data_IF_699601459215
#
_entry.id   IF_699601459215
#
_cell.length_a   1.000
_cell.length_b   1.000
_cell.length_c   1.000
_cell.angle_alpha   90.00
_cell.angle_beta   90.00
_cell.angle_gamma   90.00
#
_symmetry.space_group_name_H-M   'P 1'
#
loop_
_entity.id
_entity.type
_entity.pdbx_description
1 polymer ?
#
# COMPACT_ATOMS: atom_id res chain seq x y z
N UNK A 1 -4.68 -8.93 25.58
CA UNK A 1 -3.86 -8.14 25.94
C UNK A 1 -3.30 -7.71 24.63
N UNK A 2 -2.53 -8.73 23.49
CA UNK A 2 -1.48 -8.91 22.56
C UNK A 2 -2.16 -8.07 20.99
N UNK A 3 -3.34 -7.34 21.04
CA UNK A 3 -3.65 -6.85 19.63
C UNK A 3 -2.49 -5.52 19.63
N UNK A 4 -2.80 -4.99 20.57
CA UNK A 4 -2.14 -3.77 20.44
C UNK A 4 -0.49 -3.38 19.92
N UNK A 5 0.23 -4.54 19.34
CA UNK A 5 1.51 -4.51 18.60
C UNK A 5 1.53 -4.95 17.06
N UNK A 6 0.12 -5.40 16.89
CA UNK A 6 0.05 -5.49 15.28
C UNK A 6 0.53 -4.77 14.44
N UNK A 7 1.08 -4.81 13.44
CA UNK A 7 1.36 -3.91 12.38
C UNK A 7 1.07 -3.31 11.00
N UNK A 8 -0.55 -4.02 11.41
CA UNK A 8 -1.63 -4.34 10.81
C UNK A 8 -3.16 -4.26 10.96
N UNK A 9 -4.33 -3.54 10.56
CA UNK A 9 -5.34 -3.72 10.55
C UNK A 9 -6.46 -5.26 10.63
N UNK A 10 -7.31 -5.52 11.31
CA UNK A 10 -7.98 -6.45 10.63
C UNK A 10 -9.07 -5.72 9.53
N UNK A 11 -9.90 -6.46 9.00
CA UNK A 11 -10.66 -6.68 7.74
C UNK A 11 -11.78 -5.39 8.42
N UNK A 12 -12.52 -5.47 9.20
CA UNK A 12 -13.75 -4.57 10.24
C UNK A 12 -12.88 -3.39 10.65
N UNK A 13 -11.43 -3.48 10.80
CA UNK A 13 -11.30 -1.92 11.48
C UNK A 13 -10.05 -1.23 10.12
N UNK A 14 -10.18 -1.97 8.94
CA UNK A 14 -10.04 -1.12 7.87
C UNK A 14 -11.05 -0.21 7.35
N UNK A 15 -12.04 -1.22 7.37
CA UNK A 15 -13.51 -1.02 6.66
C UNK A 15 -13.88 0.29 7.54
N UNK A 16 -13.87 0.52 8.97
CA UNK A 16 -14.25 1.51 9.98
C UNK A 16 -13.28 2.77 9.57
N UNK A 17 -11.90 2.65 9.55
CA UNK A 17 -11.17 3.82 8.94
C UNK A 17 -11.35 4.32 7.76
N UNK A 18 -12.02 3.59 7.17
CA UNK A 18 -12.10 4.15 5.33
C UNK A 18 -13.75 4.60 5.98
N UNK A 19 -14.74 4.15 6.63
CA UNK A 19 -15.91 4.58 6.34
C UNK A 19 -15.73 6.12 7.49
N UNK A 20 -14.82 5.88 8.21
CA UNK A 20 -14.36 7.91 9.10
C UNK A 20 -13.43 8.71 8.51
N UNK A 21 -13.11 7.95 6.80
CA UNK A 21 -12.49 9.04 6.42
C UNK A 21 -13.20 10.68 5.65
N UNK A 22 -14.72 10.49 5.59
CA UNK A 22 -15.85 12.04 5.22
C UNK A 22 -15.89 12.44 6.66
N UNK A 23 -15.69 12.07 7.57
CA UNK A 23 -15.42 12.84 8.95
C UNK A 23 -14.55 13.81 9.26
N UNK A 24 -13.27 13.42 8.30
CA UNK A 24 -12.22 14.17 8.65
C UNK A 24 -11.47 14.78 7.73
N UNK A 25 -11.73 14.23 6.04
CA UNK A 25 -11.27 14.88 4.96
C UNK A 25 -12.34 15.93 4.61
N UNK A 26 -11.31 16.68 4.07
CA UNK A 26 -11.99 17.70 2.96
C UNK A 26 -12.76 17.43 1.71
N UNK A 27 -11.76 16.22 1.56
CA UNK A 27 -12.25 15.59 0.15
C UNK A 27 -12.70 14.23 0.09
N UNK A 28 -13.64 14.35 0.41
CA UNK A 28 -13.93 12.61 1.13
C UNK A 28 -14.23 11.55 0.07
N UNK A 29 -14.50 11.73 -1.10
CA UNK A 29 -14.82 10.65 -2.16
C UNK A 29 -13.21 10.77 -2.91
N UNK A 30 -12.02 11.45 -2.91
CA UNK A 30 -11.06 11.32 -3.27
C UNK A 30 -10.43 10.46 -2.47
N UNK A 31 -10.43 10.50 -1.21
CA UNK A 31 -9.49 9.91 0.12
C UNK A 31 -10.05 8.78 0.12
N UNK A 32 -11.38 8.50 0.43
CA UNK A 32 -12.33 7.21 0.37
C UNK A 32 -11.43 6.34 -0.54
N UNK A 33 -11.83 6.68 -2.13
CA UNK A 33 -11.49 5.81 -2.97
C UNK A 33 -9.49 5.56 -3.08
N UNK A 34 -8.71 6.48 -2.90
CA UNK A 34 -7.52 6.50 -2.17
C UNK A 34 -6.87 5.62 -1.59
N UNK A 35 -8.12 5.19 -0.43
CA UNK A 35 -7.59 4.67 0.74
C UNK A 35 -8.03 3.03 0.27
N UNK A 36 -8.80 2.31 -0.63
CA UNK A 36 -9.62 1.53 -0.85
C UNK A 36 -8.81 1.09 -2.05
N UNK A 37 -7.92 2.16 -2.92
CA UNK A 37 -6.65 1.67 -4.20
C UNK A 37 -5.64 1.48 -3.48
N UNK A 38 -5.40 1.45 -2.36
CA UNK A 38 -4.10 1.36 -1.21
C UNK A 38 -4.49 -0.53 -0.57
N UNK A 39 -5.66 -0.39 -0.31
CA UNK A 39 -5.92 -1.97 0.32
C UNK A 39 -6.05 -2.76 -0.49
N UNK A 40 -6.74 -2.46 -1.99
CA UNK A 40 -7.19 -3.85 -2.74
C UNK A 40 -5.68 -4.06 -3.19
N UNK A 41 -4.62 -3.34 -3.53
CA UNK A 41 -3.49 -3.32 -4.49
C UNK A 41 -2.19 -3.41 -3.09
N UNK A 42 -2.36 -3.60 -2.55
CA UNK A 42 -1.50 -3.52 -1.07
C UNK A 42 0.05 -2.92 -1.74
N UNK A 43 -0.44 -1.76 -2.79
CA UNK A 43 0.65 -0.87 -3.01
C UNK A 43 1.31 -0.23 -1.99
N UNK A 44 2.48 0.76 -2.50
CA UNK A 44 3.27 1.52 -1.56
C UNK A 44 2.01 3.12 -1.69
N UNK A 45 1.95 3.74 -1.25
CA UNK A 45 1.65 4.98 -1.11
C UNK A 45 1.77 5.74 -2.41
N UNK A 46 3.63 6.26 -2.24
CA UNK A 46 4.13 6.67 -3.67
C UNK A 46 3.77 5.62 -4.99
N UNK A 47 3.62 4.68 -4.91
CA UNK A 47 3.27 3.82 -6.20
C UNK A 47 1.39 4.60 -6.74
N UNK A 48 0.58 4.39 -5.87
CA UNK A 48 -0.55 5.04 -5.87
C UNK A 48 -1.19 6.02 -6.35
N UNK A 49 0.13 7.07 -5.63
CA UNK A 49 -0.38 8.73 -5.72
C UNK A 49 -0.28 9.07 -6.95
N UNK A 50 0.45 8.57 -8.18
CA UNK A 50 0.58 9.12 -9.67
C UNK A 50 0.10 8.33 -10.29
N UNK A 51 -1.47 7.16 -9.77
CA UNK A 51 -2.58 6.82 -10.44
C UNK A 51 -2.77 7.82 -11.37
N UNK A 52 -3.01 7.55 -13.12
CA UNK A 52 -3.43 7.91 -14.31
C UNK A 52 -4.81 7.18 -14.56
N UNK A 53 -5.61 8.01 -14.94
CA UNK A 53 -6.84 7.17 -15.63
C UNK A 53 -6.50 6.14 -16.77
N UNK A 54 -5.83 6.08 -17.47
CA UNK A 54 -5.11 5.25 -18.66
C UNK A 54 -4.69 3.78 -17.92
N UNK A 55 -4.28 4.11 -16.67
CA UNK A 55 -4.01 3.13 -16.38
C UNK A 55 -4.96 2.00 -15.14
N UNK A 56 -6.27 2.35 -15.35
CA UNK A 56 -6.94 1.88 -14.45
C UNK A 56 -7.78 0.93 -15.96
N UNK A 57 -7.84 -0.83 -15.50
CA UNK A 57 -8.58 -1.64 -16.69
C UNK A 57 -9.59 -1.87 -16.04
N UNK A 58 -10.42 -2.49 -16.66
CA UNK A 58 -11.09 -3.75 -16.09
C UNK A 58 -11.65 -4.10 -14.71
N UNK A 59 -10.22 -4.90 -14.39
CA UNK A 59 -10.13 -5.79 -13.40
C UNK A 59 -8.44 -5.55 -12.62
N UNK A 60 -8.11 -4.31 -13.30
CA UNK A 60 -6.57 -4.55 -12.96
C UNK A 60 -6.06 -2.85 -12.60
N UNK A 61 -5.08 -2.48 -12.31
CA UNK A 61 -4.50 -1.45 -12.45
C UNK A 61 -2.98 -1.27 -12.34
N UNK A 62 -2.50 -0.54 -13.49
CA UNK A 62 -1.11 -0.73 -13.64
C UNK A 62 -0.53 0.57 -12.64
N UNK A 63 0.15 0.21 -12.03
CA UNK A 63 1.13 0.64 -11.23
C UNK A 63 2.39 0.99 -11.09
N UNK A 64 3.42 2.19 -11.44
CA UNK A 64 4.86 2.20 -10.92
C UNK A 64 5.55 1.42 -10.26
N UNK A 65 6.75 0.09 -10.63
CA UNK A 65 7.48 -0.50 -9.76
C UNK A 65 8.62 -0.08 -9.10
N UNK A 66 8.66 0.97 -7.89
CA UNK A 66 9.61 1.53 -7.19
C UNK A 66 10.87 0.92 -6.88
N UNK A 67 10.65 -0.46 -6.70
CA UNK A 67 11.52 -1.35 -7.02
C UNK A 67 12.47 -1.67 -7.75
N UNK A 68 11.75 -1.76 -8.68
CA UNK A 68 13.13 -2.11 -10.17
C UNK A 68 13.94 -1.19 -10.22
N UNK A 69 15.14 -1.28 -9.91
CA UNK A 69 15.93 -0.63 -10.59
C UNK A 69 17.30 -0.80 -11.25
N UNK A 70 17.39 0.10 -11.98
CA UNK A 70 18.23 0.21 -13.54
C UNK A 70 19.59 0.31 -12.94
N UNK A 71 20.32 -0.12 -14.36
CA UNK A 71 21.94 0.78 -13.98
C UNK A 71 21.84 2.17 -14.32
N UNK A 72 22.52 3.16 -13.79
CA UNK A 72 22.93 4.49 -14.33
C UNK A 72 24.05 4.42 -15.40
N UNK A 73 23.71 4.88 -16.90
CA UNK A 73 24.12 5.29 -17.61
C UNK A 73 24.85 6.16 -17.83
N UNK A 74 26.21 6.75 -18.10
CA UNK A 74 26.57 8.11 -18.60
C UNK A 74 26.05 8.67 -20.06
N UNK A 75 26.42 9.41 -20.20
CA UNK A 75 25.74 9.95 -21.79
C UNK A 75 26.88 9.09 -22.53
N UNK A 76 28.08 8.56 -22.70
CA UNK A 76 28.98 7.77 -23.54
C UNK A 76 27.42 6.14 -23.35
N UNK A 77 26.53 6.01 -23.03
CA UNK A 77 26.14 4.51 -22.44
C UNK A 77 26.54 3.82 -21.85
N UNK A 78 27.95 4.33 -21.07
CA UNK A 78 28.12 3.00 -20.21
C UNK A 78 28.03 3.28 -19.03
N UNK A 79 27.83 1.97 -18.35
CA UNK A 79 27.50 1.74 -16.86
C UNK A 79 28.25 2.61 -15.69
N UNK A 80 27.76 3.79 -14.95
CA UNK A 80 28.61 4.58 -14.07
C UNK A 80 28.63 3.75 -12.78
N UNK A 81 29.97 3.70 -12.32
CA UNK A 81 30.22 2.90 -11.09
C UNK A 81 30.50 4.19 -9.96
N UNK A 82 30.71 3.81 -8.62
CA UNK A 82 31.13 5.23 -7.91
C UNK A 82 32.57 4.27 -7.64
N UNK A 83 33.10 5.19 -6.46
CA UNK A 83 34.43 4.96 -5.84
C UNK A 83 35.04 3.67 -5.11
N UNK A 84 34.01 2.79 -5.32
CA UNK A 84 34.46 1.52 -4.71
C UNK A 84 34.20 0.11 -5.97
N UNK A 85 34.26 0.89 -7.06
CA UNK A 85 33.75 0.09 -8.20
C UNK A 85 32.72 -0.57 -8.69
N UNK A 86 31.38 -0.04 -7.86
CA UNK A 86 30.08 -0.77 -8.00
C UNK A 86 29.01 -0.01 -8.69
N UNK A 87 28.46 -0.65 -9.30
CA UNK A 87 27.50 0.03 -10.05
C UNK A 87 26.25 0.94 -9.40
N UNK A 88 26.30 2.31 -9.61
CA UNK A 88 25.30 3.26 -9.29
C UNK A 88 23.67 2.53 -10.00
N UNK A 89 22.93 2.14 -9.17
CA UNK A 89 21.54 1.53 -9.71
C UNK A 89 20.67 3.22 -8.94
N UNK A 90 19.86 3.17 -10.14
CA UNK A 90 18.71 4.12 -10.16
C UNK A 90 17.20 3.60 -10.37
N UNK A 91 15.99 3.97 -9.69
CA UNK A 91 14.82 3.79 -10.33
C UNK A 91 14.58 3.99 -11.73
N UNK A 92 14.10 2.56 -12.00
CA UNK A 92 13.75 2.41 -13.37
C UNK A 92 12.45 3.47 -13.75
N UNK A 93 12.64 4.47 -14.15
CA UNK A 93 10.95 5.56 -13.91
C UNK A 93 10.16 4.67 -15.22
N UNK A 94 10.32 3.61 -16.32
CA UNK A 94 9.35 2.88 -17.25
C UNK A 94 8.80 1.35 -16.58
N UNK A 95 9.78 0.96 -15.26
CA UNK A 95 9.18 -0.11 -14.81
C UNK A 95 7.82 0.11 -13.97
N UNK A 96 6.74 -0.50 -14.70
CA UNK A 96 5.33 -0.90 -14.32
C UNK A 96 5.53 -2.19 -13.92
N UNK A 97 4.00 -2.56 -13.00
CA UNK A 97 3.46 -3.51 -12.44
C UNK A 97 2.06 -3.63 -12.59
N UNK A 98 1.33 -4.54 -13.42
CA UNK A 98 -0.04 -4.58 -13.27
C UNK A 98 -0.52 -5.40 -11.66
N UNK A 99 -1.50 -4.99 -10.93
CA UNK A 99 -2.00 -5.80 -9.97
C UNK A 99 -3.50 -5.64 -10.18
N UNK A 100 -4.08 -6.68 -9.85
CA UNK A 100 -5.52 -7.40 -10.26
C UNK A 100 -6.37 -6.74 -8.42
N UNK A 101 -7.69 -6.10 -8.86
CA UNK A 101 -8.29 -5.39 -8.11
C UNK A 101 -9.48 -5.84 -8.23
N UNK A 102 -10.75 -5.38 -7.70
CA UNK A 102 -12.03 -5.40 -7.58
C UNK A 102 -12.66 -4.94 -8.85
N UNK A 103 -13.56 -5.40 -10.31
CA UNK A 103 -14.19 -4.17 -10.79
C UNK A 103 -14.34 -3.40 -10.55
N UNK A 104 -15.42 -3.62 -9.05
CA UNK A 104 -16.42 -2.57 -8.21
C UNK A 104 -15.38 -1.30 -8.21
N UNK A 105 -13.85 -1.52 -7.88
CA UNK A 105 -13.27 -0.42 -7.45
C UNK A 105 -12.80 0.20 -8.89
N UNK A 106 -12.58 0.04 -9.80
CA UNK A 106 -12.05 0.04 -10.65
C UNK A 106 -13.32 0.90 -11.74
N UNK A 107 -14.81 0.16 -11.49
CA UNK A 107 -15.58 0.89 -11.99
C UNK A 107 -16.06 2.51 -10.91
N UNK A 108 -15.81 2.18 -9.77
CA UNK A 108 -15.68 3.63 -8.85
C UNK A 108 -14.70 4.42 -9.61
N UNK A 109 -13.56 3.86 -9.28
CA UNK A 109 -12.41 5.15 -9.93
C UNK A 109 -12.48 6.06 -11.34
N UNK A 110 -13.07 4.85 -12.30
CA UNK A 110 -13.49 5.39 -13.55
C UNK A 110 -14.98 6.31 -13.57
N UNK A 111 -15.37 6.33 -13.00
CA UNK A 111 -16.94 7.26 -12.26
C UNK A 111 -16.33 8.68 -11.75
N UNK A 112 -15.50 8.33 -10.47
CA UNK A 112 -14.85 9.30 -9.97
C UNK A 112 -14.08 10.50 -11.18
N UNK A 113 -13.23 9.78 -11.80
CA UNK A 113 -12.77 10.19 -12.79
C UNK A 113 -13.23 11.13 -14.18
N UNK A 114 -14.89 10.69 -14.25
CA UNK A 114 -15.94 11.28 -15.59
C UNK A 114 -16.24 12.56 -14.46
N UNK A 115 -16.71 11.95 -12.83
CA UNK A 115 -17.39 12.99 -12.46
C UNK A 115 -16.32 14.28 -12.27
N UNK A 116 -14.94 14.15 -12.20
CA UNK A 116 -13.92 15.26 -11.76
C UNK A 116 -13.71 16.10 -13.13
N UNK A 117 -13.99 15.47 -14.18
CA UNK A 117 -13.77 15.48 -15.89
C UNK A 117 -12.00 15.08 -15.79
N UNK A 118 -11.61 14.40 -14.81
CA UNK A 118 -9.70 13.97 -15.30
C UNK A 118 -9.83 13.05 -16.30
N UNK A 119 -8.83 13.16 -17.07
CA UNK A 119 -8.42 12.78 -18.10
C UNK A 119 -6.88 12.70 -18.74
N UNK A 120 -6.31 11.39 -19.09
CA UNK A 120 -5.35 11.25 -19.77
C UNK A 120 -3.80 10.86 -18.72
N UNK A 121 -3.30 12.22 -19.00
CA UNK A 121 -2.06 12.15 -17.83
C UNK A 121 -2.23 12.95 -16.67
N UNK A 122 -3.56 13.68 -16.34
CA UNK A 122 -3.39 13.93 -15.21
C UNK A 122 -3.66 13.00 -13.92
N UNK A 123 -3.82 13.08 -12.68
CA UNK A 123 -3.31 12.07 -12.09
C UNK A 123 -5.02 12.11 -10.99
N UNK A 124 -5.87 10.86 -10.57
CA UNK A 124 -6.62 10.27 -10.21
C UNK A 124 -6.52 11.54 -9.27
N UNK A 125 -5.74 11.16 -8.00
CA UNK A 125 -5.63 11.44 -7.05
C UNK A 125 -4.99 13.04 -6.79
N UNK A 126 -5.75 14.32 -7.32
CA UNK A 126 -5.32 15.64 -7.50
C UNK A 126 -4.98 15.92 -6.15
N UNK A 127 -4.15 17.09 -6.25
CA UNK A 127 -3.90 18.03 -5.04
C UNK A 127 -4.46 19.16 -5.54
N UNK A 128 -5.15 20.16 -4.84
CA UNK A 128 -5.48 21.53 -4.64
C UNK A 128 -4.33 22.28 -5.12
N UNK A 129 -2.84 22.18 -5.29
CA UNK A 129 -2.13 23.11 -5.42
C UNK A 129 -1.13 22.51 -6.09
N UNK A 130 -2.42 21.45 -7.39
CA UNK A 130 -1.33 20.68 -8.96
C UNK A 130 -0.76 19.76 -8.10
N UNK A 131 -0.40 18.64 -9.36
CA UNK A 131 0.41 17.89 -9.15
C UNK A 131 -0.88 16.64 -8.21
N UNK A 132 -0.14 15.47 -7.76
CA UNK A 132 -0.72 14.63 -7.08
C UNK A 132 -1.06 14.79 -6.00
N UNK A 133 -1.49 14.27 -4.33
CA UNK A 133 -1.30 14.19 -3.36
C UNK A 133 -0.18 13.99 -2.51
N UNK A 134 0.28 14.71 -1.73
CA UNK A 134 1.17 14.67 -0.99
C UNK A 134 1.23 12.92 0.39
N UNK A 135 2.00 12.33 0.29
CA UNK A 135 2.22 11.44 1.11
C UNK A 135 1.76 11.59 2.31
N UNK A 136 2.60 12.86 3.02
CA UNK A 136 2.55 13.16 4.42
C UNK A 136 0.61 13.94 4.80
N UNK A 137 0.12 14.50 3.45
CA UNK A 137 -1.06 14.07 3.55
C UNK A 137 -1.99 13.28 4.35
N UNK A 138 -1.87 12.15 3.59
CA UNK A 138 -2.18 10.68 3.46
C UNK A 138 -1.89 10.23 5.11
N UNK A 139 -0.83 10.70 5.38
CA UNK A 139 -0.64 9.80 6.69
C UNK A 139 -1.14 10.98 8.03
N UNK A 140 -1.38 12.03 7.23
CA UNK A 140 -2.05 12.79 8.49
C UNK A 140 -3.80 12.32 9.01
N UNK A 141 -4.03 12.46 7.42
CA UNK A 141 -5.71 12.20 7.00
C UNK A 141 -6.21 10.32 8.14
N UNK A 142 -5.08 9.54 7.43
CA UNK A 142 -5.62 8.20 8.31
C UNK A 142 -5.50 8.08 10.02
N UNK A 143 -4.37 9.00 10.16
CA UNK A 143 -3.87 8.93 11.62
C UNK A 143 -5.15 9.83 12.11
N UNK A 144 -6.02 10.95 11.87
CA UNK A 144 -6.72 11.45 12.21
C UNK A 144 -8.43 10.72 11.91
N UNK A 145 -8.36 10.21 11.00
CA UNK A 145 -9.78 9.10 10.77
C UNK A 145 -9.74 7.61 11.61
N UNK A 146 -8.60 7.22 11.59
CA UNK A 146 -8.48 6.04 12.99
C UNK A 146 -8.48 6.41 14.44
N UNK A 147 -7.85 7.74 15.18
CA UNK A 147 -8.32 8.29 15.99
C UNK A 147 -9.56 8.48 16.20
N UNK A 148 -10.28 9.04 15.47
CA UNK A 148 -11.57 9.47 15.37
C UNK A 148 -12.33 8.38 16.10
N UNK A 149 -12.09 7.10 15.44
CA UNK A 149 -12.69 5.87 15.70
C UNK A 149 -12.15 4.39 16.49
N UNK A 150 -11.21 5.40 17.17
CA UNK A 150 -10.85 4.84 18.77
C UNK A 150 -9.56 3.48 18.38
N UNK A 151 -9.53 3.73 16.82
CA UNK A 151 -8.16 2.53 16.45
C UNK A 151 -7.39 3.37 16.59
N UNK A 152 -6.41 2.94 17.67
CA UNK A 152 -5.10 3.09 17.73
C UNK A 152 -3.91 1.82 17.64
N UNK A 153 -2.69 2.37 16.57
CA UNK A 153 -1.75 1.38 16.96
C UNK A 153 -0.08 2.13 16.92
N UNK A 154 0.57 1.21 17.55
CA UNK A 154 2.11 1.88 18.00
C UNK A 154 2.43 1.13 16.69
N UNK A 155 3.33 2.01 16.09
CA UNK A 155 4.36 1.70 15.16
C UNK A 155 5.72 1.51 16.16
N UNK A 156 7.19 1.12 14.89
CA UNK A 156 8.11 0.88 15.81
C UNK A 156 8.91 2.27 16.44
N UNK A 157 9.18 2.19 17.01
CA UNK A 157 10.58 3.45 18.28
C UNK A 157 11.03 4.06 16.62
N UNK A 158 10.99 5.40 17.03
CA UNK A 158 11.81 6.15 15.84
C UNK A 158 13.40 6.24 16.41
N UNK A 159 14.03 5.92 15.64
CA UNK A 159 15.73 6.04 16.14
C UNK A 159 16.23 7.14 16.80
N UNK A 160 16.02 8.17 15.81
CA UNK A 160 16.16 9.42 16.91
C UNK A 160 15.78 10.23 17.90
N UNK A 161 14.05 10.31 18.07
CA UNK A 161 13.10 10.46 19.09
C UNK A 161 13.18 9.52 20.61
N UNK A 162 13.39 8.34 19.94
CA UNK A 162 13.06 7.12 20.92
C UNK A 162 11.13 7.05 21.26
N UNK A 163 10.59 7.86 20.58
CA UNK A 163 8.69 7.85 20.49
C UNK A 163 8.58 6.70 20.05
N UNK A 164 7.44 6.39 20.50
CA UNK A 164 6.37 5.07 18.92
C UNK A 164 5.46 6.09 18.18
N UNK A 165 5.34 5.60 17.14
CA UNK A 165 4.33 6.55 16.48
C UNK A 165 3.08 5.58 16.98
N UNK A 166 2.06 6.69 16.92
CA UNK A 166 0.85 6.42 17.56
C UNK A 166 -0.51 6.85 16.34
N UNK A 167 -0.84 5.64 16.02
CA UNK A 167 -1.98 5.91 14.95
C UNK A 167 -2.06 4.67 13.73
N UNK A 168 -2.75 5.25 12.94
CA UNK A 168 -2.67 4.23 11.40
C UNK A 168 -2.03 5.11 10.14
N UNK A 169 -1.40 4.34 9.68
CA UNK A 169 -0.54 4.78 8.39
C UNK A 169 -0.60 4.24 7.18
N UNK A 170 -0.58 4.70 5.99
CA UNK A 170 -0.78 4.25 4.61
C UNK A 170 0.49 2.77 5.01
N UNK A 171 1.34 2.48 5.14
CA UNK A 171 2.18 0.69 4.87
C UNK A 171 1.39 0.28 5.96
N UNK A 172 0.53 0.04 6.35
CA UNK A 172 -0.15 -0.90 7.50
C UNK A 172 -1.58 -1.32 6.66
N UNK A 173 -2.03 -0.60 5.29
CA UNK A 173 -3.06 -1.15 4.60
C UNK A 173 -2.34 -2.11 3.42
N UNK A 174 -1.13 -1.71 3.28
CA UNK A 174 -0.30 -2.97 2.53
C UNK A 174 0.32 -4.17 3.67
N UNK A 175 0.50 -4.01 4.95
CA UNK A 175 0.59 -5.20 5.54
C UNK A 175 -1.17 -5.89 5.87
N UNK A 176 -1.59 -5.37 5.71
CA UNK A 176 -3.52 -5.57 6.54
C UNK A 176 -4.00 -6.51 4.50
N UNK A 177 -3.58 -6.18 3.57
CA UNK A 177 -3.77 -6.56 2.49
C UNK A 177 -3.24 -7.90 2.15
N UNK A 178 -1.92 -8.05 2.73
CA UNK A 178 -1.10 -8.83 2.75
C UNK A 178 -1.82 -10.05 3.50
N UNK A 179 -2.13 -9.81 4.76
CA UNK A 179 -2.40 -10.70 5.94
C UNK A 179 -3.92 -11.25 5.13
N UNK A 180 -4.48 -10.38 4.81
CA UNK A 180 -5.84 -10.70 4.52
C UNK A 180 -5.83 -12.39 3.24
N UNK A 181 -4.60 -11.43 2.06
CA UNK A 181 -4.60 -12.77 1.38
C UNK A 181 -4.35 -13.88 1.67
N UNK A 182 -3.24 -13.93 3.10
CA UNK A 182 -2.78 -14.90 2.97
C UNK A 182 -3.94 -15.88 3.76
N UNK A 183 -5.32 -14.95 4.34
CA UNK A 183 -5.99 -15.32 5.18
C UNK A 183 -6.59 -16.23 4.46
N UNK A 184 -7.02 -15.91 3.36
CA UNK A 184 -7.72 -16.37 2.35
C UNK A 184 -7.47 -17.32 1.63
N UNK A 185 -6.16 -17.31 1.14
CA UNK A 185 -5.56 -18.49 0.13
C UNK A 185 -4.64 -19.45 0.58
N UNK A 186 -4.10 -18.59 1.69
CA UNK A 186 -3.09 -20.16 2.34
C UNK A 186 -1.57 -19.86 2.13
N UNK A 187 -1.89 -19.12 0.68
CA UNK A 187 -0.68 -19.28 -0.56
C UNK A 187 0.53 -17.87 -0.26
N UNK A 188 1.61 -18.23 0.42
CA UNK A 188 2.25 -17.16 0.73
C UNK A 188 3.13 -16.56 -0.67
N UNK A 189 2.91 -17.48 -1.81
CA UNK A 189 3.71 -17.18 -3.54
C UNK A 189 2.59 -16.54 -3.97
N UNK A 190 1.48 -16.21 -4.12
CA UNK A 190 0.45 -15.53 -4.45
C UNK A 190 0.40 -13.78 -3.78
N UNK A 191 0.48 -14.45 -2.34
CA UNK A 191 0.84 -12.89 -1.55
C UNK A 191 1.99 -12.15 -1.92
N UNK A 192 2.94 -12.58 -2.10
CA UNK A 192 4.05 -12.04 -2.69
C UNK A 192 4.10 -11.69 -4.30
N UNK A 193 3.32 -12.23 -4.92
CA UNK A 193 3.22 -11.99 -6.32
C UNK A 193 2.44 -10.60 -6.44
N UNK A 194 0.88 -10.51 -5.80
CA UNK A 194 0.02 -9.40 -6.00
C UNK A 194 1.19 -8.42 -5.08
N UNK A 195 2.12 -8.58 -4.36
CA UNK A 195 2.62 -7.32 -3.64
C UNK A 195 3.77 -6.78 -4.24
N UNK A 196 4.19 -7.49 -5.51
CA UNK A 196 5.87 -7.31 -5.97
C UNK A 196 6.90 -7.31 -5.39
N UNK A 197 7.02 -8.41 -4.17
CA UNK A 197 7.76 -8.70 -3.49
C UNK A 197 8.93 -9.18 -4.24
N UNK A 198 10.16 -8.51 -4.36
CA UNK A 198 11.29 -9.05 -4.99
C UNK A 198 12.28 -10.20 -4.17
N UNK A 199 11.64 -10.59 -2.75
CA UNK A 199 11.91 -11.67 -1.93
C UNK A 199 11.59 -12.12 -1.03
N UNK A 200 11.41 -13.35 -0.51
CA UNK A 200 10.70 -14.36 0.03
C UNK A 200 10.84 -13.73 1.52
N UNK A 201 12.05 -12.90 2.19
CA UNK A 201 11.93 -13.58 3.20
C UNK A 201 11.08 -11.63 3.97
N UNK A 202 10.76 -10.88 3.04
CA UNK A 202 10.01 -10.06 3.35
C UNK A 202 8.36 -10.08 3.48
N UNK A 203 8.06 -11.45 3.15
CA UNK A 203 6.46 -12.19 3.24
C UNK A 203 6.30 -12.87 4.28
N UNK A 204 8.13 -13.59 4.55
CA UNK A 204 8.26 -14.71 6.08
C UNK A 204 7.54 -13.99 7.11
N UNK A 205 7.65 -12.74 7.53
CA UNK A 205 7.12 -12.20 8.72
C UNK A 205 5.61 -12.32 8.66
N UNK A 206 5.08 -12.65 7.37
CA UNK A 206 3.45 -12.85 7.67
C UNK A 206 2.96 -14.20 8.31
N UNK A 207 4.22 -15.24 7.46
CA UNK A 207 3.86 -16.53 8.39
C UNK A 207 4.29 -17.07 9.60
N UNK A 208 4.99 -15.69 9.96
CA UNK A 208 5.37 -15.77 11.12
C UNK A 208 4.38 -15.79 12.12
N UNK A 209 3.24 -14.96 11.73
CA UNK A 209 1.96 -14.24 12.35
C UNK A 209 1.25 -15.73 12.72
N UNK A 210 1.15 -16.77 11.24
CA UNK A 210 0.27 -17.94 11.51
C UNK A 210 0.34 -19.25 12.16
N UNK A 211 1.80 -18.96 12.98
CA UNK A 211 2.12 -19.55 14.15
C UNK A 211 1.11 -20.38 15.10
N UNK A 212 0.57 -19.64 15.34
CA UNK A 212 -0.60 -19.53 16.71
C UNK A 212 -1.68 -20.14 15.80
N UNK A 213 -1.92 -20.16 14.99
CA UNK A 213 -3.19 -20.57 13.95
C UNK A 213 -3.15 -22.13 13.75
N UNK A 214 -1.34 -22.29 13.12
CA UNK A 214 -1.19 -23.80 13.02
C UNK A 214 -1.09 -24.38 14.25
N UNK A 215 -0.79 -23.93 15.64
CA UNK A 215 -1.26 -24.40 17.23
C UNK A 215 -2.33 -25.28 17.03
N UNK A 216 -3.35 -24.13 16.53
CA UNK A 216 -4.43 -24.06 17.29
C UNK A 216 -5.17 -25.82 15.98
N UNK A 217 -4.66 -25.63 15.23
CA UNK A 217 -4.96 -26.90 14.37
C UNK A 217 -4.40 -27.89 14.62
N UNK A 218 -3.36 -28.28 15.00
CA UNK A 218 -2.53 -29.50 15.42
C UNK A 218 -3.07 -29.45 16.82
N UNK A 219 -3.54 -28.75 17.43
CA UNK A 219 -4.07 -29.48 18.73
C UNK A 219 -5.67 -30.05 19.02
N UNK A 220 -6.31 -29.51 17.39
CA UNK A 220 -7.69 -29.95 17.09
C UNK A 220 -7.82 -31.45 16.55
N UNK A 221 -6.42 -31.80 16.16
CA UNK A 221 -6.09 -33.71 15.66
C UNK A 221 -6.29 -34.30 16.23
N UNK A 222 -7.28 -34.60 17.06
CA UNK A 222 -7.96 -35.90 17.59
C UNK A 222 -7.26 -37.32 16.91
N UNK A 223 -6.82 -38.34 17.66
CA UNK A 223 -6.01 -39.43 16.97
C UNK A 223 -7.48 -40.69 17.67
#
# INVERSE_FOLDING_TARGET
MQQQFANYLEREEVRTVISAIPLVSRYPDRDVLLVETLWETGARVSEVLPLTPDAIRLTSITLPNLKQKMSLKGEDGKVVRNEWNKTIKVNNPDAKKEVEVSSKLCDELRKYCEHYKIQGSQYVFQSPRGGHVKRGYVWKMLDKASSTVGIIRFGKRHPRTGGRFKGVYPHMFRHSSAMFLLDQTGDITLVQEHLGHAGILTTMVYARIQKPKIKRVIAGIEF
#
